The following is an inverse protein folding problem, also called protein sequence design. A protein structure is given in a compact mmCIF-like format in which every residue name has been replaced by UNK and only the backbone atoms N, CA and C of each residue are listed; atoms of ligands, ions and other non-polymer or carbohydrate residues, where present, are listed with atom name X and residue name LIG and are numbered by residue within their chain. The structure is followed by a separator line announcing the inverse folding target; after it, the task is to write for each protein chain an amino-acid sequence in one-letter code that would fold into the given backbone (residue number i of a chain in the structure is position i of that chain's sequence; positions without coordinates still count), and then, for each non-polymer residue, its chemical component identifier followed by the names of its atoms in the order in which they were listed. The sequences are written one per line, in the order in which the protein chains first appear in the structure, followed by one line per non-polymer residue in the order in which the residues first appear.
data_IF_432523492286
#
_entry.id   IF_432523492286
#
_cell.length_a   1.000
_cell.length_b   1.000
_cell.length_c   1.000
_cell.angle_alpha   90.00
_cell.angle_beta   90.00
_cell.angle_gamma   90.00
#
_symmetry.space_group_name_H-M   'P 1'
#
loop_
_entity.id
_entity.type
_entity.pdbx_description
1 polymer ?
#
# COMPACT_ATOMS: atom_id res chain seq x y z
N UNK A 1 -16.88 13.35 -11.08
CA UNK A 1 -15.82 12.82 -12.42
C UNK A 1 -14.60 12.14 -11.04
N UNK A 2 -14.20 11.37 -11.79
CA UNK A 2 -13.12 10.68 -11.16
C UNK A 2 -11.96 11.06 -11.94
N UNK A 3 -10.60 11.97 -11.20
CA UNK A 3 -8.93 12.04 -11.93
C UNK A 3 -8.46 10.94 -11.80
N UNK A 4 -7.65 10.45 -12.52
CA UNK A 4 -6.66 9.73 -12.76
C UNK A 4 -5.72 9.66 -11.12
N UNK A 5 -5.80 8.66 -10.82
CA UNK A 5 -5.66 8.26 -9.64
C UNK A 5 -6.38 8.15 -8.23
N UNK A 6 -7.35 8.49 -8.52
CA UNK A 6 -8.62 9.10 -7.72
C UNK A 6 -8.56 7.59 -7.03
N UNK A 7 -9.16 7.55 -5.46
CA UNK A 7 -9.47 6.18 -4.86
C UNK A 7 -10.47 6.30 -4.03
N UNK A 8 -11.48 4.68 -4.34
CA UNK A 8 -12.93 5.09 -4.43
C UNK A 8 -12.85 5.27 -2.60
N UNK A 9 -13.81 6.03 -2.28
CA UNK A 9 -13.93 6.75 -0.47
C UNK A 9 -13.91 5.62 0.82
N UNK A 10 -14.28 4.71 0.21
CA UNK A 10 -14.41 3.42 1.22
C UNK A 10 -13.36 2.67 1.72
N UNK A 11 -12.41 2.50 0.05
CA UNK A 11 -11.09 2.21 0.05
C UNK A 11 -10.19 3.12 0.90
N UNK A 12 -10.40 4.51 0.55
CA UNK A 12 -9.52 5.46 1.55
C UNK A 12 -9.57 5.49 3.18
N UNK A 13 -11.12 5.03 3.06
CA UNK A 13 -11.26 5.49 4.92
C UNK A 13 -10.82 4.38 5.64
N UNK A 14 -10.74 2.90 5.06
CA UNK A 14 -10.00 1.95 5.64
C UNK A 14 -9.06 2.22 5.75
N UNK A 15 -7.76 2.74 4.70
CA UNK A 15 -6.42 2.63 4.95
C UNK A 15 -6.54 3.96 6.36
N UNK A 16 -7.42 4.86 5.90
CA UNK A 16 -6.88 5.64 6.67
C UNK A 16 -7.33 5.26 8.50
N UNK A 17 -8.55 4.76 9.06
CA UNK A 17 -8.12 3.85 9.93
C UNK A 17 -6.97 3.32 10.38
N UNK A 18 -6.55 2.47 9.45
CA UNK A 18 -5.64 1.65 9.42
C UNK A 18 -4.33 2.22 9.86
N UNK A 19 -3.81 3.42 9.00
CA UNK A 19 -2.46 4.53 9.12
C UNK A 19 -2.72 5.28 10.17
N UNK A 20 -4.08 5.69 10.91
CA UNK A 20 -4.41 6.61 11.90
C UNK A 20 -3.80 5.90 12.91
N UNK A 21 -3.78 4.66 12.93
CA UNK A 21 -3.27 3.90 14.54
C UNK A 21 -1.94 4.27 14.42
N UNK A 22 -1.25 4.64 13.69
CA UNK A 22 0.08 4.21 13.69
C UNK A 22 1.10 5.84 14.35
N UNK A 23 1.78 5.42 15.23
CA UNK A 23 2.14 6.32 15.67
C UNK A 23 2.88 7.30 15.21
N UNK A 24 2.69 8.38 14.88
CA UNK A 24 3.44 9.92 14.08
C UNK A 24 2.97 9.72 12.73
N UNK A 25 2.38 8.90 12.52
CA UNK A 25 2.13 8.49 10.91
C UNK A 25 1.20 9.48 10.34
N UNK A 26 0.98 10.07 8.73
CA UNK A 26 0.81 11.41 8.30
C UNK A 26 0.45 11.18 7.04
N UNK A 27 -0.78 11.82 6.64
CA UNK A 27 -1.64 11.60 5.10
C UNK A 27 -1.10 12.73 4.36
N UNK A 28 -0.70 12.56 3.11
CA UNK A 28 -0.50 13.88 2.07
C UNK A 28 -1.09 13.39 0.95
N UNK A 29 -1.47 14.18 -0.05
CA UNK A 29 -1.32 13.53 -1.08
C UNK A 29 -0.24 13.39 -1.73
N UNK A 30 0.01 12.58 -2.98
CA UNK A 30 1.10 12.35 -3.46
C UNK A 30 1.05 13.10 -5.37
N UNK A 31 1.32 12.70 -6.12
CA UNK A 31 1.38 13.11 -7.43
C UNK A 31 0.12 12.34 -7.65
N UNK A 32 0.39 11.13 -7.18
CA UNK A 32 -1.35 10.29 -8.18
C UNK A 32 -1.62 9.52 -6.37
N UNK A 33 -2.51 9.74 -6.26
CA UNK A 33 -3.39 9.09 -5.19
C UNK A 33 -3.15 9.71 -4.11
N UNK A 34 -2.69 9.12 -2.96
CA UNK A 34 -2.45 9.74 -1.41
C UNK A 34 -1.61 8.75 -0.59
N UNK A 35 -0.75 9.19 0.11
CA UNK A 35 0.37 8.48 0.82
C UNK A 35 0.39 8.97 2.22
N UNK A 36 0.75 7.48 3.22
CA UNK A 36 1.18 7.76 4.68
C UNK A 36 2.52 7.30 4.80
N UNK A 37 3.09 8.54 5.73
CA UNK A 37 4.37 8.33 5.61
C UNK A 37 4.66 8.45 7.27
N UNK A 38 6.23 8.22 7.43
CA UNK A 38 6.69 8.65 9.14
C UNK A 38 8.36 8.98 8.56
N UNK A 39 8.03 10.28 9.31
CA UNK A 39 9.15 11.27 9.16
C UNK A 39 9.06 11.54 7.11
N UNK A 40 10.21 10.87 6.57
CA UNK A 40 10.19 11.11 5.15
C UNK A 40 9.85 10.03 4.72
N UNK A 41 9.52 8.95 4.93
CA UNK A 41 9.67 7.67 4.28
C UNK A 41 8.09 7.07 4.07
N UNK A 42 7.61 6.56 3.06
CA UNK A 42 6.32 6.17 2.74
C UNK A 42 6.07 4.94 3.12
N UNK A 43 5.25 4.96 4.06
CA UNK A 43 4.35 3.48 4.61
C UNK A 43 3.67 2.57 3.29
N UNK A 44 2.91 3.38 2.54
CA UNK A 44 1.96 2.90 1.64
C UNK A 44 1.52 4.20 0.91
N UNK A 45 1.14 3.61 -0.27
CA UNK A 45 0.87 4.63 -1.29
C UNK A 45 -0.43 4.18 -1.92
N UNK A 46 -1.64 4.51 -1.93
CA UNK A 46 -2.54 3.74 -2.78
C UNK A 46 -3.19 4.96 -4.28
N UNK A 47 -3.61 4.03 -4.83
CA UNK A 47 -3.90 5.19 -6.68
C UNK A 47 -4.23 4.44 -7.37
N UNK A 48 -5.05 4.61 -8.09
CA UNK A 48 -5.77 3.90 -9.45
C UNK A 48 -4.96 4.27 -10.64
N UNK A 49 -3.81 3.28 -10.84
CA UNK A 49 -2.63 3.60 -11.80
C UNK A 49 -3.84 3.79 -13.24
N UNK A 50 -3.33 4.67 -14.39
CA UNK A 50 -3.78 5.08 -15.59
C UNK A 50 -3.36 4.16 -16.76
N UNK A 51 -4.22 3.39 -17.37
CA UNK A 51 -3.47 2.33 -18.28
C UNK A 51 -2.55 3.08 -19.08
N UNK A 52 -3.12 4.07 -19.96
CA UNK A 52 -2.15 4.82 -20.68
C UNK A 52 -0.57 5.16 -20.55
N UNK A 53 -0.41 5.51 -19.08
CA UNK A 53 1.07 5.96 -18.33
C UNK A 53 1.37 4.92 -18.12
N UNK A 54 0.68 4.10 -17.46
CA UNK A 54 1.42 2.44 -16.92
C UNK A 54 0.48 1.58 -17.69
N UNK A 55 1.14 1.12 -18.86
CA UNK A 55 0.75 0.04 -19.71
C UNK A 55 0.90 -1.42 -19.03
N UNK A 56 1.69 -1.56 -17.91
CA UNK A 56 2.30 -2.91 -17.48
C UNK A 56 1.26 -3.11 -16.39
N UNK A 57 0.56 -2.45 -15.96
CA UNK A 57 -0.85 -2.65 -15.22
C UNK A 57 -1.81 -3.17 -16.06
N UNK A 58 -2.04 -2.94 -16.92
CA UNK A 58 -3.25 -3.30 -18.39
C UNK A 58 -3.23 -4.60 -18.52
N UNK A 59 -1.91 -5.60 -18.14
CA UNK A 59 -1.43 -7.07 -18.12
C UNK A 59 -1.67 -7.65 -16.93
N UNK A 60 -2.54 -6.98 -15.84
CA UNK A 60 -2.24 -7.66 -14.41
C UNK A 60 -3.53 -7.57 -14.20
N UNK A 61 -4.29 -6.44 -15.27
CA UNK A 61 -6.10 -6.66 -14.88
C UNK A 61 -6.39 -6.72 -15.84
N UNK A 62 -7.77 -6.94 -16.17
CA UNK A 62 -8.63 -6.96 -17.36
C UNK A 62 -8.85 -5.65 -17.85
N UNK A 63 -8.86 -5.30 -19.41
CA UNK A 63 -8.61 -4.36 -19.77
C UNK A 63 -9.98 -3.36 -19.52
N UNK A 64 -10.98 -3.63 -18.72
CA UNK A 64 -12.35 -3.00 -18.56
C UNK A 64 -12.32 -2.57 -16.63
N UNK A 65 -11.33 -3.32 -16.14
CA UNK A 65 -11.70 -3.48 -15.21
C UNK A 65 -10.58 -1.72 -14.62
N UNK A 66 -11.13 -0.83 -13.19
CA UNK A 66 -10.40 -0.10 -13.08
C UNK A 66 -9.71 -0.52 -11.39
N UNK A 67 -8.61 -0.39 -11.58
CA UNK A 67 -8.00 -1.49 -10.48
C UNK A 67 -7.62 0.16 -9.03
N UNK A 68 -7.84 -0.21 -8.33
CA UNK A 68 -6.63 0.20 -7.04
C UNK A 68 -5.66 -0.61 -7.37
N UNK A 69 -4.27 0.61 -5.97
CA UNK A 69 -3.69 -0.59 -6.26
C UNK A 69 -2.81 0.31 -4.94
N UNK A 70 -2.31 -0.76 -4.02
CA UNK A 70 -1.47 -0.07 -2.37
C UNK A 70 0.17 -0.54 -2.73
N UNK A 71 1.15 0.26 -3.32
CA UNK A 71 2.77 -0.33 -2.71
C UNK A 71 2.47 -0.10 -1.38
N UNK A 72 3.42 -0.82 -0.61
CA UNK A 72 4.14 -1.16 0.75
C UNK A 72 5.27 -1.30 0.80
N UNK A 73 6.16 -1.40 1.93
CA UNK A 73 7.73 -2.20 2.13
C UNK A 73 7.20 -3.33 2.78
N UNK A 74 8.10 -4.30 2.49
CA UNK A 74 8.23 -5.35 3.29
C UNK A 74 9.68 -5.68 3.82
N UNK A 75 10.11 -6.81 4.43
CA UNK A 75 11.22 -7.10 4.77
C UNK A 75 11.75 -7.87 4.08
N UNK A 76 13.13 -7.91 3.21
CA UNK A 76 13.62 -8.88 2.09
C UNK A 76 13.62 -10.35 2.21
N UNK A 77 13.23 -11.09 3.09
CA UNK A 77 12.98 -12.02 2.99
C UNK A 77 11.77 -12.76 3.39
N UNK A 78 10.90 -11.96 3.39
CA UNK A 78 9.16 -11.69 3.08
C UNK A 78 8.89 -12.07 1.97
N UNK A 79 9.74 -10.99 1.03
CA UNK A 79 9.43 -10.55 0.04
C UNK A 79 8.93 -11.75 -1.35
N UNK A 80 9.65 -12.68 -1.54
CA UNK A 80 9.57 -14.27 -2.40
C UNK A 80 8.07 -14.56 -1.69
N UNK A 81 8.10 -15.22 -0.61
CA UNK A 81 6.90 -15.97 0.13
C UNK A 81 5.64 -15.22 0.01
N UNK A 82 5.70 -13.94 0.02
CA UNK A 82 4.56 -12.86 0.06
C UNK A 82 3.78 -12.86 -1.65
N UNK A 83 4.98 -12.70 -2.37
CA UNK A 83 4.28 -12.35 -3.99
C UNK A 83 4.77 -13.69 -4.82
N UNK A 84 5.02 -14.94 -4.08
CA UNK A 84 4.70 -16.33 -4.68
C UNK A 84 4.23 -16.63 -5.53
N UNK A 85 2.64 -15.66 -5.07
CA UNK A 85 1.83 -16.74 -5.86
C UNK A 85 0.35 -15.73 -6.62
N UNK A 86 1.58 -15.10 -7.08
CA UNK A 86 1.00 -13.66 -7.78
C UNK A 86 -0.08 -12.71 -7.42
N UNK A 87 -0.58 -12.32 -8.14
CA UNK A 87 -2.12 -11.80 -7.54
C UNK A 87 -2.58 -12.91 -6.14
N UNK A 88 -3.05 -11.43 -5.23
CA UNK A 88 -3.01 -10.21 -5.35
C UNK A 88 -1.94 -9.27 -4.44
N UNK A 89 -0.98 -9.58 -4.26
CA UNK A 89 0.55 -9.85 -4.62
C UNK A 89 1.53 -9.41 -5.37
N UNK A 90 2.04 -8.57 -5.75
CA UNK A 90 3.19 -8.52 -7.00
C UNK A 90 4.33 -7.75 -6.53
N UNK A 91 5.30 -8.29 -7.06
CA UNK A 91 6.96 -7.67 -6.77
C UNK A 91 6.77 -5.91 -7.55
N UNK A 92 7.21 -5.01 -7.26
CA UNK A 92 7.41 -3.88 -7.79
C UNK A 92 8.58 -3.76 -8.22
N UNK A 93 8.76 -3.21 -9.80
CA UNK A 93 9.88 -3.22 -10.56
C UNK A 93 10.84 -2.35 -10.34
N UNK A 94 10.01 -0.95 -9.35
CA UNK A 94 10.72 0.39 -9.64
C UNK A 94 11.46 0.45 -8.07
N UNK A 95 11.61 -0.80 -7.07
CA UNK A 95 12.00 -0.31 -6.17
C UNK A 95 12.47 -1.89 -5.28
N UNK A 96 13.54 -1.79 -4.59
CA UNK A 96 13.48 -3.04 -4.00
C UNK A 96 12.95 -2.78 -3.03
N UNK A 97 11.93 -4.57 -2.47
CA UNK A 97 11.39 -4.75 -1.16
C UNK A 97 10.03 -3.87 -1.47
N UNK A 98 9.61 -3.45 -2.51
CA UNK A 98 8.30 -2.83 -2.72
C UNK A 98 7.66 -3.89 -3.18
N UNK A 99 5.95 -4.09 -2.44
CA UNK A 99 4.96 -5.27 -2.62
C UNK A 99 4.30 -3.90 -3.88
N UNK A 100 3.39 -4.41 -4.68
CA UNK A 100 1.80 -3.96 -5.10
C UNK A 100 1.22 -4.76 -5.15
N UNK A 101 -0.04 -4.44 -3.75
CA UNK A 101 -1.14 -5.04 -3.66
C UNK A 101 -2.39 -4.64 -4.82
N UNK A 102 -3.00 -5.70 -5.12
CA UNK A 102 -4.21 -4.75 -5.37
C UNK A 102 -5.39 -5.31 -5.20
N UNK A 103 -5.97 -4.15 -4.72
CA UNK A 103 -7.36 -3.84 -3.87
C UNK A 103 -8.51 -3.85 -4.76
N UNK A 104 -9.76 -4.61 -3.89
CA UNK A 104 -10.57 -5.21 -4.27
C UNK A 104 -11.74 -5.65 -3.30
N UNK A 105 -12.87 -5.94 -4.30
CA UNK A 105 -13.62 -7.32 -3.37
C UNK A 105 -12.83 -8.50 -2.96
N UNK A 106 -11.92 -9.31 -3.29
CA UNK A 106 -11.75 -9.87 -2.99
C UNK A 106 -10.23 -9.81 -1.41
N UNK A 107 -9.92 -8.68 -1.23
CA UNK A 107 -9.02 -7.86 -0.41
C UNK A 107 -9.43 -8.43 1.06
N UNK A 108 -8.14 -9.20 2.02
CA UNK A 108 -8.03 -9.58 3.50
C UNK A 108 -8.09 -8.40 4.29
N UNK A 109 -8.58 -7.99 4.70
CA UNK A 109 -8.41 -6.21 5.09
C UNK A 109 -7.74 -6.77 6.34
N UNK A 110 -7.78 -7.44 7.44
CA UNK A 110 -7.11 -8.14 8.56
C UNK A 110 -5.64 -8.41 7.70
N UNK A 111 -5.20 -9.02 6.86
CA UNK A 111 -3.80 -9.33 6.73
C UNK A 111 -2.94 -8.26 6.06
N UNK A 112 -3.90 -6.96 5.27
CA UNK A 112 -3.52 -6.05 4.93
C UNK A 112 -3.02 -5.28 6.08
N UNK A 113 -3.87 -5.29 7.18
CA UNK A 113 -3.67 -4.17 8.57
C UNK A 113 -2.53 -5.13 8.69
N UNK A 114 -1.70 -5.78 9.10
CA UNK A 114 -0.91 -6.64 9.25
C UNK A 114 0.42 -6.03 8.70
N UNK A 115 0.32 -6.12 6.91
CA UNK A 115 0.96 -5.85 6.03
C UNK A 115 1.88 -4.59 6.59
N UNK A 116 0.90 -3.51 6.71
CA UNK A 116 0.95 -2.00 6.97
C UNK A 116 1.55 -1.74 7.57
N UNK A 117 1.28 -2.40 8.79
CA UNK A 117 2.17 -1.98 10.00
C UNK A 117 3.02 -2.58 10.05
N UNK A 118 3.53 -3.75 9.38
CA UNK A 118 5.17 -4.36 9.20
C UNK A 118 5.82 -3.06 8.38
N UNK A 119 4.96 -2.78 7.16
CA UNK A 119 5.75 -1.63 6.60
C UNK A 119 6.06 -0.58 7.27
N UNK A 120 4.89 -0.19 8.42
CA UNK A 120 5.76 0.94 8.93
C UNK A 120 6.92 0.40 10.20
N UNK A 121 6.79 -0.90 10.42
CA UNK A 121 8.19 -1.22 11.60
C UNK A 121 9.72 -1.12 10.73
N UNK A 122 9.29 -1.26 9.75
CA UNK A 122 10.70 -1.18 8.51
C UNK A 122 11.14 0.08 8.44
N UNK A 123 9.64 1.07 8.18
CA UNK A 123 10.03 2.50 7.79
C UNK A 123 10.70 3.88 8.75
N UNK A 124 9.74 2.99 9.91
CA UNK A 124 9.67 3.83 11.08
C UNK A 124 11.16 3.91 11.96
N UNK A 125 11.26 5.11 13.20
CA UNK A 125 12.56 4.87 13.76
C UNK A 125 11.93 3.90 15.16
N UNK A 126 13.11 3.00 15.28
CA UNK A 126 13.06 2.52 16.40
C UNK A 126 11.94 2.41 17.86
N UNK A 127 12.56 3.58 18.08
CA UNK A 127 11.55 3.63 19.21
C UNK A 127 9.86 3.88 18.92
N UNK A 128 9.50 4.72 17.63
CA UNK A 128 8.39 4.60 17.35
C UNK A 128 7.72 3.18 16.91
N UNK A 129 8.65 2.28 16.42
CA UNK A 129 7.85 1.01 15.89
C UNK A 129 7.98 0.56 17.51
N UNK A 130 8.48 0.39 18.35
CA UNK A 130 8.49 0.17 19.37
C UNK A 130 7.05 0.66 20.49
N UNK A 131 6.58 1.77 20.26
CA UNK A 131 4.85 1.80 20.74
C UNK A 131 4.07 1.09 20.11
N UNK A 132 4.24 0.20 18.91
CA UNK A 132 3.18 -0.66 18.64
C UNK A 132 3.37 -1.69 19.61
N UNK A 133 4.09 -2.48 20.14
CA UNK A 133 3.91 -3.58 21.34
C UNK A 133 3.02 -2.66 22.19
N UNK A 134 3.18 -1.30 22.91
CA UNK A 134 2.42 -0.97 24.07
C UNK A 134 0.67 -1.07 23.73
N UNK A 135 0.80 -0.61 22.17
CA UNK A 135 -0.77 -0.44 21.93
C UNK A 135 -1.72 -1.33 21.89
N UNK A 136 -0.80 -2.73 21.52
CA UNK A 136 -1.82 -3.87 21.19
C UNK A 136 -2.67 -4.48 22.56
#
# INVERSE_FOLDING_TARGET
MSSPGDVPPEVLNRLRTICGQLPEAYEEPAWIGVRWRIRRRTIAHVYAPDPERHPGYASLFGADEEPVVMTFRVPADDLLGLTADGFPFLRAAWGPNVVVAVLGEHTDWTELTELITDSYREMAPKFLAARLSTLA
#
